data_IF_106559059392
#
_entry.id   IF_106559059392
#
_cell.length_a   1.000
_cell.length_b   1.000
_cell.length_c   1.000
_cell.angle_alpha   90.00
_cell.angle_beta   90.00
_cell.angle_gamma   90.00
#
_symmetry.space_group_name_H-M   'P 1'
#
loop_
_entity.id
_entity.type
_entity.pdbx_description
1 polymer ?
#
# COMPACT_ATOMS: atom_id res chain seq x y z
N UNK A 1 30.91 21.94 27.17
CA UNK A 1 30.64 20.42 27.66
C UNK A 1 29.05 20.55 27.64
N UNK A 2 28.08 21.55 27.32
CA UNK A 2 27.06 21.34 27.33
C UNK A 2 25.92 21.77 25.65
N UNK A 3 26.78 21.90 24.76
CA UNK A 3 26.25 22.22 23.50
C UNK A 3 26.23 20.83 23.03
N UNK A 4 27.34 19.82 23.05
CA UNK A 4 27.32 18.92 22.44
C UNK A 4 25.68 17.79 22.39
N UNK A 5 24.97 17.69 23.70
CA UNK A 5 24.03 17.08 24.52
C UNK A 5 22.66 17.75 23.84
N UNK A 6 22.85 18.66 23.04
CA UNK A 6 21.78 19.34 22.29
C UNK A 6 21.60 19.26 20.79
N UNK A 7 22.96 19.00 19.85
CA UNK A 7 23.06 18.95 18.76
C UNK A 7 22.75 17.52 18.74
N UNK A 8 23.35 16.52 19.51
CA UNK A 8 23.41 15.39 19.44
C UNK A 8 21.74 14.50 18.71
N UNK A 9 20.85 15.13 20.07
CA UNK A 9 19.84 14.80 19.83
C UNK A 9 18.62 15.49 18.96
N UNK A 10 18.75 16.46 18.53
CA UNK A 10 18.38 16.96 17.29
C UNK A 10 18.99 16.26 15.81
N UNK A 11 20.29 16.33 15.77
CA UNK A 11 21.12 15.27 14.27
C UNK A 11 20.10 13.94 14.38
N UNK A 12 19.93 13.64 15.46
CA UNK A 12 19.39 12.22 15.40
C UNK A 12 17.51 12.65 14.82
N UNK A 13 16.94 13.55 15.21
CA UNK A 13 15.24 13.54 14.82
C UNK A 13 15.34 13.85 13.50
N UNK A 14 16.44 14.24 13.01
CA UNK A 14 16.60 15.02 11.63
C UNK A 14 16.92 14.02 10.91
N UNK A 15 17.91 12.89 11.03
CA UNK A 15 18.02 11.74 10.38
C UNK A 15 16.83 10.54 10.81
N UNK A 16 16.07 10.38 11.66
CA UNK A 16 15.23 9.84 11.35
C UNK A 16 14.12 10.27 10.53
N UNK A 17 14.03 11.98 10.33
CA UNK A 17 12.33 12.53 9.70
C UNK A 17 13.17 12.13 7.94
N UNK A 18 14.58 12.27 7.68
CA UNK A 18 14.85 12.19 7.04
C UNK A 18 14.88 10.33 6.04
N UNK A 19 15.18 9.56 6.94
CA UNK A 19 14.82 7.95 6.61
C UNK A 19 13.42 7.62 6.44
N UNK A 20 12.84 8.16 7.40
CA UNK A 20 11.16 8.05 7.23
C UNK A 20 10.56 8.56 5.66
N UNK A 21 11.43 9.87 5.48
CA UNK A 21 11.04 10.70 4.29
C UNK A 21 11.13 9.65 3.26
N UNK A 22 12.36 9.05 3.03
CA UNK A 22 12.93 8.74 1.84
C UNK A 22 12.70 7.16 1.82
N UNK A 23 12.11 6.65 2.68
CA UNK A 23 11.21 5.38 2.43
C UNK A 23 9.94 5.49 2.38
N UNK A 24 9.07 6.24 2.64
CA UNK A 24 7.88 7.10 1.87
C UNK A 24 7.91 7.33 0.56
N UNK A 25 8.83 7.99 0.24
CA UNK A 25 8.87 8.15 -1.31
C UNK A 25 9.82 6.75 -1.67
N UNK A 26 10.13 6.01 -1.23
CA UNK A 26 10.44 5.17 -2.42
C UNK A 26 9.20 4.10 -2.21
N UNK A 27 8.11 3.90 -1.41
CA UNK A 27 7.06 3.36 -1.55
C UNK A 27 6.33 4.27 -2.38
N UNK A 28 5.81 5.32 -2.28
CA UNK A 28 5.29 5.83 -3.47
C UNK A 28 5.51 6.08 -4.69
N UNK A 29 6.81 5.87 -4.97
CA UNK A 29 7.30 6.03 -6.61
C UNK A 29 7.53 4.42 -7.11
N UNK A 30 7.17 3.39 -6.18
CA UNK A 30 7.45 1.76 -6.20
C UNK A 30 5.71 1.76 -6.86
N UNK A 31 4.76 2.35 -5.92
CA UNK A 31 3.28 2.49 -6.13
C UNK A 31 2.96 2.97 -7.51
N UNK A 32 3.48 4.37 -7.75
CA UNK A 32 3.54 4.84 -8.85
C UNK A 32 3.89 3.98 -10.64
N UNK A 33 5.30 3.65 -10.19
CA UNK A 33 5.75 2.64 -11.48
C UNK A 33 3.96 1.43 -11.32
N UNK A 34 3.81 0.76 -10.48
CA UNK A 34 2.78 -0.02 -10.45
C UNK A 34 1.83 0.54 -11.12
N UNK A 35 1.09 1.29 -11.02
CA UNK A 35 -0.05 1.96 -11.54
C UNK A 35 -0.10 2.71 -13.27
N UNK A 36 1.07 2.75 -13.29
CA UNK A 36 1.61 3.01 -14.41
C UNK A 36 1.76 1.69 -15.79
N UNK A 37 2.63 0.55 -15.05
CA UNK A 37 2.30 -0.77 -15.42
C UNK A 37 1.25 -1.36 -16.13
N UNK A 38 0.02 -1.40 -14.39
CA UNK A 38 -1.23 -1.59 -14.92
C UNK A 38 -1.96 -1.32 -16.41
N UNK A 39 -1.63 0.14 -16.33
CA UNK A 39 -2.43 0.81 -17.26
C UNK A 39 -1.57 0.52 -18.51
N UNK A 40 -0.61 0.52 -18.74
CA UNK A 40 0.10 -0.06 -19.56
C UNK A 40 -0.46 -1.49 -20.33
N UNK A 41 -0.86 -2.29 -19.82
CA UNK A 41 -1.68 -3.69 -19.39
C UNK A 41 -0.18 -4.78 -19.73
N UNK A 42 0.93 -4.35 -19.19
CA UNK A 42 1.91 -5.08 -18.96
C UNK A 42 1.22 -6.56 -18.20
N UNK A 43 1.61 -7.61 -18.64
CA UNK A 43 1.40 -9.10 -18.06
C UNK A 43 0.60 -9.87 -17.05
N UNK A 44 -0.60 -10.61 -17.13
CA UNK A 44 -0.94 -11.02 -15.43
C UNK A 44 0.10 -11.97 -14.95
N UNK A 45 0.75 -10.73 -14.31
CA UNK A 45 1.63 -10.92 -13.22
C UNK A 45 0.94 -11.18 -11.59
N UNK A 46 0.97 -12.48 -11.02
CA UNK A 46 0.72 -12.50 -9.85
C UNK A 46 1.61 -13.01 -9.07
N UNK A 47 1.21 -12.16 -7.68
CA UNK A 47 2.36 -11.85 -6.39
C UNK A 47 2.72 -13.44 -6.11
N UNK A 48 4.13 -13.60 -5.67
CA UNK A 48 4.49 -15.07 -5.51
C UNK A 48 4.03 -15.90 -4.28
N UNK A 49 2.81 -15.31 -3.55
CA UNK A 49 2.18 -15.82 -2.28
C UNK A 49 1.08 -16.41 -2.88
N UNK A 50 0.62 -16.06 -4.02
CA UNK A 50 -0.86 -15.34 -4.37
C UNK A 50 -1.63 -17.48 -4.05
N UNK A 51 -0.35 -18.64 -4.11
CA UNK A 51 -0.54 -20.10 -4.30
C UNK A 51 -0.78 -20.30 -2.57
N UNK A 52 -0.27 -19.52 -2.07
CA UNK A 52 -0.45 -19.70 -0.02
C UNK A 52 -1.54 -19.34 0.33
N UNK A 53 -2.12 -20.04 0.89
CA UNK A 53 -3.63 -19.73 1.49
C UNK A 53 -3.50 -18.88 2.58
N UNK A 54 -2.61 -19.77 3.55
CA UNK A 54 -1.68 -18.28 5.04
C UNK A 54 -1.28 -17.09 4.63
N UNK A 55 -0.78 -16.94 3.27
CA UNK A 55 -0.24 -15.51 3.47
C UNK A 55 -1.41 -14.68 2.48
N UNK A 56 -2.56 -15.31 1.84
CA UNK A 56 -3.36 -14.54 1.26
C UNK A 56 -4.63 -14.35 2.20
N UNK A 57 -4.84 -14.78 3.43
CA UNK A 57 -5.21 -14.49 4.80
C UNK A 57 -4.43 -13.53 5.15
N UNK A 58 -3.88 -13.61 5.10
CA UNK A 58 -3.04 -12.01 6.14
C UNK A 58 -2.61 -10.91 4.88
N UNK A 59 -2.82 -11.18 3.67
CA UNK A 59 -2.72 -10.57 3.14
C UNK A 59 -4.01 -9.70 3.01
N UNK A 60 -4.98 -10.23 3.55
CA UNK A 60 -6.58 -9.50 3.12
C UNK A 60 -6.76 -9.44 4.60
N UNK A 61 -6.23 -9.98 5.62
CA UNK A 61 -6.74 -9.24 7.14
C UNK A 61 -5.56 -7.63 7.33
N UNK A 62 -4.76 -7.60 6.67
CA UNK A 62 -3.55 -6.58 7.10
C UNK A 62 -4.71 -5.45 5.59
N UNK A 63 -4.72 -6.02 4.49
CA UNK A 63 -5.57 -5.08 3.59
C UNK A 63 -6.87 -4.34 4.59
N UNK A 64 -7.89 -5.11 4.97
CA UNK A 64 -8.90 -4.91 5.82
C UNK A 64 -8.89 -3.98 6.45
N UNK A 65 -7.77 -4.14 7.97
CA UNK A 65 -7.44 -3.24 9.40
C UNK A 65 -7.09 -2.01 8.51
N UNK A 66 -5.82 -1.93 7.26
CA UNK A 66 -5.19 -0.74 7.05
C UNK A 66 -5.94 -0.08 6.01
N UNK A 67 -7.22 -0.63 5.57
CA UNK A 67 -7.97 0.44 4.96
C UNK A 67 -9.50 0.58 6.27
N UNK A 68 -9.49 -0.01 7.04
CA UNK A 68 -10.89 0.55 8.24
C UNK A 68 -10.11 1.60 8.99
N UNK A 69 -8.59 1.41 9.21
CA UNK A 69 -7.65 2.55 9.82
C UNK A 69 -7.38 4.06 9.00
N UNK A 70 -8.16 3.48 7.39
CA UNK A 70 -8.81 4.73 6.45
C UNK A 70 -9.75 5.32 7.05
N UNK A 71 -10.53 4.93 7.01
CA UNK A 71 -12.08 5.29 7.52
C UNK A 71 -12.68 5.22 6.51
N UNK A 72 -12.63 3.79 5.26
CA UNK A 72 -12.94 3.28 4.35
C UNK A 72 -14.06 2.48 5.15
N UNK A 73 -15.87 2.52 4.97
CA UNK A 73 -16.53 1.84 5.97
C UNK A 73 -16.05 0.10 5.19
N UNK A 74 -16.74 -0.82 5.96
CA UNK A 74 -16.80 -2.01 5.94
C UNK A 74 -17.83 -2.51 4.57
N UNK A 75 -19.04 -2.13 4.60
CA UNK A 75 -19.68 -2.44 3.62
C UNK A 75 -19.03 -2.38 2.16
N UNK A 76 -17.79 -0.95 2.39
CA UNK A 76 -16.92 -0.50 0.84
C UNK A 76 -16.12 -1.69 0.84
N UNK A 77 -15.64 -2.16 1.47
CA UNK A 77 -14.70 -3.41 1.39
C UNK A 77 -15.30 -4.81 0.83
N UNK A 78 -16.38 -4.76 1.25
CA UNK A 78 -16.89 -6.05 1.20
C UNK A 78 -17.56 -6.02 -0.08
N UNK A 79 -18.14 -5.04 -0.81
CA UNK A 79 -18.29 -4.81 -2.04
C UNK A 79 -17.31 -5.51 -3.25
N UNK A 80 -16.15 -4.62 -2.76
CA UNK A 80 -14.77 -4.98 -3.58
C UNK A 80 -14.21 -6.39 -3.40
N UNK A 81 -14.44 -6.77 -2.46
CA UNK A 81 -14.59 -8.25 -1.95
C UNK A 81 -15.06 -9.51 -2.67
N UNK A 82 -16.50 -8.78 -3.02
CA UNK A 82 -17.07 -9.70 -4.53
C UNK A 82 -17.21 -9.23 -5.59
N UNK A 83 -16.66 -8.19 -5.77
CA UNK A 83 -16.36 -8.12 -7.28
C UNK A 83 -14.38 -8.39 -7.72
N UNK A 84 -14.73 -9.74 -7.96
CA UNK A 84 -13.44 -10.54 -8.64
C UNK A 84 -12.42 -9.54 -9.47
N UNK A 85 -12.92 -8.40 -10.45
CA UNK A 85 -12.27 -7.53 -10.93
C UNK A 85 -11.62 -6.71 -10.43
N UNK A 86 -12.41 -6.12 -9.18
CA UNK A 86 -11.66 -5.21 -7.71
C UNK A 86 -10.45 -6.00 -6.95
N UNK A 87 -10.87 -7.16 -6.81
CA UNK A 87 -9.42 -7.85 -5.93
C UNK A 87 -8.44 -8.28 -7.21
N UNK A 88 -8.99 -9.31 -8.70
CA UNK A 88 -8.14 -9.11 -9.45
C UNK A 88 -6.96 -7.56 -9.47
N UNK A 89 -7.70 -6.46 -9.47
CA UNK A 89 -6.69 -5.11 -9.32
C UNK A 89 -5.41 -5.07 -8.06
N UNK A 90 -6.60 -5.28 -7.03
CA UNK A 90 -5.53 -5.28 -6.06
C UNK A 90 -4.24 -6.01 -6.09
N UNK A 91 -4.41 -7.43 -6.17
CA UNK A 91 -3.46 -8.92 -6.50
C UNK A 91 -2.68 -8.79 -7.39
N UNK A 92 -2.68 -7.87 -8.66
CA UNK A 92 -1.94 -7.28 -10.13
C UNK A 92 -1.09 -5.82 -9.29
N UNK A 93 -1.56 -5.15 -8.42
CA UNK A 93 -0.86 -4.09 -7.99
C UNK A 93 0.09 -4.83 -6.86
N UNK A 94 -0.30 -5.53 -6.32
CA UNK A 94 0.74 -6.27 -5.09
C UNK A 94 1.82 -6.99 -6.06
N UNK A 95 2.00 -7.60 -7.19
CA UNK A 95 2.37 -8.44 -7.92
C UNK A 95 3.41 -7.52 -8.90
N UNK A 96 2.92 -6.32 -8.88
CA UNK A 96 4.35 -5.13 -9.47
C UNK A 96 5.09 -4.43 -8.66
N UNK A 97 4.06 -4.40 -7.57
CA UNK A 97 4.63 -3.56 -6.30
C UNK A 97 6.40 -5.01 -5.62
N UNK A 98 5.51 -5.81 -5.92
CA UNK A 98 6.63 -7.40 -5.64
C UNK A 98 7.80 -7.12 -6.51
N UNK A 99 7.40 -7.05 -7.73
CA UNK A 99 8.30 -6.69 -8.80
C UNK A 99 9.35 -5.52 -8.72
N UNK A 100 8.84 -4.16 -7.94
CA UNK A 100 10.20 -3.19 -7.75
C UNK A 100 10.80 -3.48 -6.10
N UNK A 101 10.41 -4.71 -5.92
CA UNK A 101 11.21 -4.47 -4.61
C UNK A 101 9.99 -4.53 -3.48
N UNK A 102 8.57 -4.28 -3.53
CA UNK A 102 7.96 -4.02 -2.08
C UNK A 102 8.39 -5.34 -1.22
N UNK A 103 8.36 -5.18 0.26
CA UNK A 103 8.08 -6.23 0.84
C UNK A 103 6.58 -6.75 1.17
N UNK A 104 6.17 -7.66 1.18
CA UNK A 104 5.09 -8.25 1.59
C UNK A 104 3.76 -6.52 2.55
N UNK A 105 4.29 -6.40 3.08
CA UNK A 105 3.67 -5.27 3.92
C UNK A 105 3.34 -4.19 3.48
N UNK A 106 4.22 -3.37 2.78
CA UNK A 106 3.95 -2.64 1.48
C UNK A 106 3.15 -2.24 0.63
N UNK A 107 3.40 -4.05 -0.29
CA UNK A 107 1.94 -4.49 -0.78
C UNK A 107 0.81 -4.50 -0.46
N UNK A 108 0.44 -4.73 0.38
CA UNK A 108 -0.75 -4.73 1.65
C UNK A 108 -1.21 -3.16 1.49
N UNK A 109 -0.14 -2.42 2.06
CA UNK A 109 -0.03 -0.99 2.21
C UNK A 109 -0.44 -0.32 1.29
N UNK A 110 0.31 -0.43 0.10
CA UNK A 110 -0.06 0.14 -1.37
C UNK A 110 -1.68 -0.49 -1.93
N UNK A 111 -2.08 -1.64 -1.36
CA UNK A 111 -3.60 -2.31 -2.16
C UNK A 111 -4.42 -1.49 -1.40
N UNK A 112 -4.26 -1.05 0.51
CA UNK A 112 -5.57 -0.26 0.92
C UNK A 112 -5.52 1.32 0.71
N UNK A 113 -4.47 1.79 0.34
CA UNK A 113 -4.61 2.95 -1.00
C UNK A 113 -5.15 3.13 -1.83
N UNK A 114 -4.97 2.34 -2.44
CA UNK A 114 -5.34 1.80 -4.12
C UNK A 114 -7.55 2.01 -3.04
N UNK A 115 -7.79 1.10 -2.08
CA UNK A 115 -9.49 1.63 -1.96
C UNK A 115 -9.40 2.56 -1.36
N UNK A 116 -8.95 3.18 -0.41
CA UNK A 116 -9.01 3.96 0.26
C UNK A 116 -9.44 5.70 -1.12
N UNK A 117 -8.47 5.32 -1.77
CA UNK A 117 -8.70 6.16 -2.81
C UNK A 117 -9.81 6.08 -3.66
N UNK A 118 -9.78 4.93 -3.76
CA UNK A 118 -11.55 4.68 -4.60
C UNK A 118 -12.65 4.93 -3.96
N UNK A 119 -12.49 4.90 -2.40
CA UNK A 119 -13.43 5.46 -1.47
C UNK A 119 -13.89 7.21 -1.57
N UNK A 120 -12.69 7.67 -1.80
CA UNK A 120 -12.68 8.91 -2.04
C UNK A 120 -13.27 9.45 -2.93
N UNK A 121 -12.72 8.69 -4.68
CA UNK A 121 -13.83 9.00 -5.61
C UNK A 121 -15.72 8.77 -5.35
N UNK A 122 -15.84 7.93 -4.79
CA UNK A 122 -16.99 7.73 -4.38
C UNK A 122 -17.80 8.38 -3.77
N UNK A 123 -17.43 9.09 -3.26
CA UNK A 123 -17.68 10.48 -2.11
C UNK A 123 -17.95 11.41 -2.79
N UNK A 124 -16.86 11.73 -3.91
CA UNK A 124 -16.76 12.94 -4.32
C UNK A 124 -18.19 12.67 -5.36
N UNK A 125 -18.80 11.80 -6.10
CA UNK A 125 -19.36 11.39 -6.50
C UNK A 125 -21.15 11.21 -6.07
N UNK A 126 -20.98 11.40 -4.70
CA UNK A 126 -22.50 11.66 -4.32
C UNK A 126 -22.94 10.22 -3.06
N UNK A 127 -21.96 9.24 -3.59
CA UNK A 127 -21.89 7.85 -2.75
C UNK A 127 -22.47 7.89 -1.43
#
# INVERSE_FOLDING_TARGET
MSLFWCVIPVLVLLFVKAWNSARLNEHYQRSQRALRAIKGNMVRQQPSWITDASLRRQFNASLTKQTLEKGVPAWFLESIAEDEEGMRYLTRHAALMELYGANFRDQALAAAELVDGAWQRAQFRGY
#
